data_IF_858145568942
#
_entry.id   IF_858145568942
#
_cell.length_a   1.000
_cell.length_b   1.000
_cell.length_c   1.000
_cell.angle_alpha   90.00
_cell.angle_beta   90.00
_cell.angle_gamma   90.00
#
_symmetry.space_group_name_H-M   'P 1'
#
loop_
_entity.id
_entity.type
_entity.pdbx_description
1 polymer ?
#
# COMPACT_ATOMS: atom_id res chain seq x y z
N UNK A 1 11.28 -12.45 -27.42
CA UNK A 1 12.26 -13.92 -27.51
C UNK A 1 13.03 -13.90 -26.00
N UNK A 2 13.72 -13.00 -25.53
CA UNK A 2 14.53 -12.78 -24.80
C UNK A 2 14.02 -13.50 -23.20
N UNK A 3 12.65 -12.74 -22.59
CA UNK A 3 11.49 -13.22 -21.56
C UNK A 3 11.36 -14.86 -22.09
N UNK A 4 10.62 -15.78 -22.87
CA UNK A 4 10.86 -17.25 -22.83
C UNK A 4 12.05 -17.84 -22.72
N UNK A 5 13.47 -17.45 -23.47
CA UNK A 5 14.79 -18.04 -22.81
C UNK A 5 14.64 -18.02 -21.67
N UNK A 6 14.48 -16.85 -20.57
CA UNK A 6 14.98 -16.97 -19.25
C UNK A 6 14.02 -17.74 -18.34
N UNK A 7 12.84 -17.71 -19.10
CA UNK A 7 11.67 -19.10 -18.95
C UNK A 7 12.22 -20.55 -18.67
N UNK A 8 12.98 -20.99 -19.60
CA UNK A 8 13.57 -22.47 -19.79
C UNK A 8 14.80 -22.22 -18.91
N UNK A 9 15.57 -21.23 -17.91
CA UNK A 9 16.24 -21.03 -17.42
C UNK A 9 16.26 -21.76 -15.93
N UNK A 10 17.00 -22.13 -14.82
CA UNK A 10 16.86 -22.12 -13.67
C UNK A 10 17.71 -20.72 -13.40
N UNK A 11 16.64 -20.14 -12.45
CA UNK A 11 16.81 -18.87 -12.01
C UNK A 11 17.13 -18.96 -10.34
N UNK A 12 17.39 -20.41 -9.74
CA UNK A 12 17.60 -20.68 -8.11
C UNK A 12 18.71 -20.35 -7.62
N UNK A 13 19.88 -20.63 -8.13
CA UNK A 13 21.09 -19.51 -7.90
C UNK A 13 21.16 -17.82 -7.54
N UNK A 14 19.79 -17.40 -7.82
CA UNK A 14 19.94 -15.97 -7.86
C UNK A 14 18.74 -15.77 -6.84
N UNK A 15 18.27 -16.64 -6.05
CA UNK A 15 17.11 -16.73 -5.21
C UNK A 15 18.30 -16.03 -3.87
N UNK A 16 17.79 -14.80 -3.13
CA UNK A 16 17.94 -14.39 -2.08
C UNK A 16 17.58 -14.88 -0.53
N UNK A 17 17.00 -15.64 -0.77
CA UNK A 17 15.88 -16.53 0.60
C UNK A 17 15.58 -18.15 0.38
N UNK A 18 15.82 -18.91 0.85
CA UNK A 18 15.48 -20.44 1.10
C UNK A 18 13.74 -20.10 0.82
N UNK A 19 13.49 -21.56 0.06
CA UNK A 19 12.21 -21.46 -0.41
C UNK A 19 11.05 -21.85 1.03
N UNK A 20 11.72 -22.68 1.77
CA UNK A 20 10.83 -23.19 2.66
C UNK A 20 10.14 -24.22 2.30
N UNK A 21 8.83 -24.61 2.98
CA UNK A 21 7.53 -25.15 2.79
C UNK A 21 6.58 -24.75 1.58
N UNK A 22 6.82 -23.65 0.69
CA UNK A 22 6.52 -23.21 0.12
C UNK A 22 6.24 -24.00 -1.67
N UNK A 23 5.08 -23.94 -2.39
CA UNK A 23 5.55 -25.11 -3.42
C UNK A 23 6.05 -24.27 -4.25
N UNK A 24 7.00 -24.75 -5.16
CA UNK A 24 7.78 -24.38 -6.50
C UNK A 24 6.65 -23.68 -7.72
N UNK A 25 7.66 -22.55 -7.80
CA UNK A 25 6.46 -21.50 -8.14
C UNK A 25 6.41 -22.57 -10.13
N UNK A 26 4.99 -22.84 -10.64
CA UNK A 26 4.94 -22.82 -12.32
C UNK A 26 4.83 -21.91 -12.75
N UNK A 27 5.98 -22.09 -13.63
CA UNK A 27 5.58 -21.37 -15.11
C UNK A 27 4.57 -21.24 -16.46
N UNK A 28 3.79 -20.58 -16.27
CA UNK A 28 2.65 -20.76 -17.33
C UNK A 28 2.84 -21.12 -18.24
N UNK A 29 4.15 -20.69 -19.31
CA UNK A 29 4.63 -20.50 -20.43
C UNK A 29 5.22 -22.11 -20.89
N UNK A 30 5.69 -22.66 -19.62
CA UNK A 30 6.66 -23.67 -19.52
C UNK A 30 5.93 -24.76 -19.21
N UNK A 31 5.99 -26.27 -20.05
CA UNK A 31 5.71 -27.65 -20.05
C UNK A 31 6.43 -27.88 -18.15
N UNK A 32 5.37 -28.04 -17.80
CA UNK A 32 5.55 -28.09 -15.58
C UNK A 32 7.00 -29.62 -16.06
N UNK A 33 6.90 -30.67 -16.80
CA UNK A 33 8.01 -31.71 -17.02
C UNK A 33 9.18 -31.32 -17.48
N UNK A 34 8.97 -30.35 -18.32
CA UNK A 34 10.56 -29.50 -18.65
C UNK A 34 12.08 -28.96 -17.45
N UNK A 35 13.19 -29.80 -17.76
CA UNK A 35 13.69 -29.52 -16.84
C UNK A 35 14.61 -27.92 -17.35
N UNK A 36 15.10 -26.98 -15.91
CA UNK A 36 15.40 -25.96 -16.35
C UNK A 36 16.83 -26.27 -16.80
N UNK A 37 17.30 -25.39 -17.46
CA UNK A 37 18.59 -25.09 -18.20
C UNK A 37 19.71 -24.18 -17.29
N UNK A 38 20.77 -24.28 -17.17
CA UNK A 38 21.89 -23.07 -16.98
C UNK A 38 21.70 -22.21 -17.63
N UNK A 39 21.37 -20.62 -16.98
CA UNK A 39 21.10 -19.29 -17.29
C UNK A 39 22.85 -18.97 -17.99
N UNK A 40 22.71 -18.88 -19.49
CA UNK A 40 24.15 -18.32 -19.71
C UNK A 40 24.27 -17.09 -19.54
N UNK A 41 26.07 -16.77 -19.25
CA UNK A 41 26.19 -15.12 -18.43
C UNK A 41 25.78 -14.64 -19.04
N UNK A 42 25.39 -14.16 -20.30
CA UNK A 42 25.07 -12.66 -20.88
C UNK A 42 23.80 -12.33 -20.34
N UNK A 43 22.82 -13.53 -20.46
CA UNK A 43 21.53 -13.30 -19.82
C UNK A 43 21.53 -12.91 -18.28
N UNK A 44 22.58 -13.46 -17.65
CA UNK A 44 23.03 -12.84 -15.93
C UNK A 44 22.76 -11.38 -15.82
N UNK A 45 24.33 -11.03 -16.93
CA UNK A 45 24.62 -9.81 -16.74
C UNK A 45 23.61 -8.79 -17.32
N UNK A 46 22.33 -9.06 -18.62
CA UNK A 46 21.01 -8.43 -18.41
C UNK A 46 19.66 -8.04 -17.50
N UNK A 47 20.16 -9.35 -16.38
CA UNK A 47 18.86 -9.35 -15.73
C UNK A 47 19.45 -9.13 -14.05
N UNK A 48 20.81 -9.74 -13.51
CA UNK A 48 20.68 -9.33 -12.08
C UNK A 48 22.60 -8.90 -12.20
N UNK A 49 23.06 -8.25 -13.15
CA UNK A 49 23.85 -6.99 -13.04
C UNK A 49 23.44 -5.61 -12.64
N UNK A 50 24.40 -5.30 -11.94
CA UNK A 50 24.09 -3.88 -11.85
C UNK A 50 23.09 -2.69 -12.70
N UNK A 51 23.38 -2.86 -14.52
CA UNK A 51 22.37 -2.39 -15.45
C UNK A 51 21.20 -2.98 -14.94
N UNK A 52 21.27 -4.53 -14.91
CA UNK A 52 20.07 -4.78 -15.21
C UNK A 52 18.61 -3.96 -14.65
N UNK A 53 18.52 -3.30 -13.75
CA UNK A 53 17.27 -2.20 -13.60
C UNK A 53 16.92 -1.52 -14.65
N UNK A 54 17.76 -1.49 -16.06
CA UNK A 54 17.62 -0.54 -17.47
C UNK A 54 16.39 -1.04 -17.82
N UNK A 55 16.86 -2.76 -17.85
CA UNK A 55 16.00 -3.87 -18.67
C UNK A 55 14.76 -4.27 -18.02
N UNK A 56 14.56 -4.57 -17.00
CA UNK A 56 13.75 -4.25 -15.50
C UNK A 56 12.66 -3.00 -16.07
N UNK A 57 13.58 -1.64 -16.17
CA UNK A 57 12.52 -0.50 -16.76
C UNK A 57 11.44 -0.69 -17.66
N UNK A 58 12.48 -0.98 -19.21
CA UNK A 58 11.68 -1.30 -20.12
C UNK A 58 10.66 -2.34 -20.38
N UNK A 59 10.90 -3.49 -19.71
CA UNK A 59 9.96 -4.29 -19.82
C UNK A 59 8.96 -3.97 -18.64
N UNK A 60 8.80 -3.08 -17.97
CA UNK A 60 7.52 -2.55 -17.11
C UNK A 60 7.41 -1.41 -18.05
N UNK A 61 7.65 -0.94 -18.92
CA UNK A 61 7.14 0.13 -19.69
C UNK A 61 6.62 -0.45 -20.62
N UNK A 62 6.64 -1.65 -21.30
CA UNK A 62 6.10 -2.41 -22.22
C UNK A 62 4.61 -2.96 -21.70
N UNK A 63 4.29 -3.21 -20.33
CA UNK A 63 3.38 -3.60 -20.06
C UNK A 63 2.34 -2.19 -20.23
N UNK A 64 2.70 -1.14 -20.25
CA UNK A 64 1.18 0.16 -20.86
C UNK A 64 1.69 0.18 -21.96
N UNK A 65 2.51 0.26 -23.09
CA UNK A 65 2.48 0.60 -24.57
C UNK A 65 1.94 -0.97 -24.89
N UNK A 66 2.25 -2.13 -24.42
CA UNK A 66 1.46 -3.15 -25.57
C UNK A 66 0.94 -4.20 -24.42
N UNK A 67 0.25 -4.10 -24.09
CA UNK A 67 -0.57 -4.77 -23.09
C UNK A 67 -1.25 -6.35 -23.15
N UNK A 68 -1.28 -6.27 -24.90
CA UNK A 68 -1.99 -7.49 -25.47
C UNK A 68 -0.98 -8.48 -25.67
N UNK A 69 0.34 -8.23 -25.28
CA UNK A 69 1.67 -9.12 -25.79
C UNK A 69 2.64 -9.34 -24.27
N UNK A 70 1.94 -8.77 -23.29
CA UNK A 70 2.75 -9.01 -21.82
C UNK A 70 3.22 -10.36 -21.27
N UNK A 71 2.35 -11.60 -21.42
CA UNK A 71 2.33 -13.00 -20.74
C UNK A 71 3.67 -13.49 -20.59
N UNK A 72 4.46 -13.29 -21.73
CA UNK A 72 6.05 -14.28 -21.56
C UNK A 72 6.45 -12.82 -20.55
N UNK A 73 6.53 -11.49 -20.54
CA UNK A 73 6.95 -10.43 -20.09
C UNK A 73 6.81 -10.95 -18.06
N UNK A 74 5.36 -10.86 -17.86
CA UNK A 74 5.29 -11.02 -16.66
C UNK A 74 5.23 -12.30 -15.97
N UNK A 75 5.35 -13.69 -16.46
CA UNK A 75 5.77 -14.91 -16.38
C UNK A 75 7.39 -14.91 -15.99
N UNK A 76 8.02 -14.04 -16.78
CA UNK A 76 9.38 -14.24 -16.37
C UNK A 76 9.47 -13.31 -15.40
N UNK A 77 9.07 -12.02 -14.70
CA UNK A 77 9.21 -11.29 -13.92
C UNK A 77 8.91 -11.73 -12.58
N UNK A 78 7.77 -12.47 -12.36
CA UNK A 78 7.37 -13.74 -11.65
C UNK A 78 8.55 -14.71 -11.51
N UNK A 79 9.15 -15.49 -12.46
CA UNK A 79 9.95 -16.52 -12.38
C UNK A 79 11.38 -15.87 -11.26
N UNK A 80 11.64 -14.39 -11.69
CA UNK A 80 12.98 -13.64 -11.50
C UNK A 80 12.78 -13.51 -10.01
N UNK A 81 11.36 -12.77 -9.55
CA UNK A 81 11.21 -12.41 -8.39
C UNK A 81 10.97 -13.50 -7.21
N UNK A 82 10.48 -14.59 -7.77
CA UNK A 82 10.42 -15.83 -6.65
C UNK A 82 11.87 -16.61 -5.61
N UNK A 83 11.33 -16.23 -4.26
CA UNK A 83 12.50 -16.25 -3.50
C UNK A 83 13.56 -15.48 -3.39
N UNK A 84 13.32 -14.04 -4.29
CA UNK A 84 14.99 -13.00 -4.82
C UNK A 84 14.70 -11.72 -4.42
N UNK A 85 14.78 -11.42 -3.44
CA UNK A 85 14.57 -10.27 -2.62
C UNK A 85 14.95 -8.83 -3.10
N UNK A 86 16.24 -9.08 -3.79
CA UNK A 86 16.80 -7.99 -4.87
C UNK A 86 16.12 -7.65 -5.75
N UNK A 87 16.51 -8.32 -6.75
CA UNK A 87 15.02 -8.31 -8.15
C UNK A 87 13.74 -8.31 -7.83
N UNK A 88 13.13 -8.43 -6.82
CA UNK A 88 12.05 -7.89 -6.49
C UNK A 88 11.77 -6.52 -5.89
N UNK A 89 12.86 -6.42 -5.31
CA UNK A 89 12.82 -4.56 -4.98
C UNK A 89 13.07 -3.81 -6.12
N UNK A 90 13.80 -4.37 -7.43
CA UNK A 90 13.96 -3.44 -8.31
C UNK A 90 12.93 -3.58 -9.29
N UNK A 91 11.80 -4.65 -9.44
CA UNK A 91 11.00 -4.56 -9.82
C UNK A 91 9.79 -3.45 -9.19
N UNK A 92 9.73 -4.14 -7.95
CA UNK A 92 8.77 -3.40 -7.35
C UNK A 92 9.32 -1.43 -7.23
N UNK A 93 10.51 -1.25 -7.57
CA UNK A 93 10.65 0.32 -7.57
C UNK A 93 10.59 0.91 -8.82
N UNK A 94 10.63 -0.09 -9.99
CA UNK A 94 9.62 -0.05 -11.29
C UNK A 94 8.58 0.97 -11.48
N UNK A 95 7.92 -0.38 -10.95
CA UNK A 95 6.21 -0.59 -10.56
C UNK A 95 5.62 0.97 -10.09
N UNK A 96 6.58 1.23 -8.86
CA UNK A 96 6.32 2.67 -8.02
C UNK A 96 6.08 3.91 -8.90
N UNK A 97 7.14 4.04 -9.88
CA UNK A 97 7.87 5.14 -10.92
C UNK A 97 6.56 5.23 -11.69
N UNK A 98 6.09 4.19 -12.31
CA UNK A 98 5.42 4.09 -13.48
C UNK A 98 4.16 4.53 -12.40
N UNK A 99 3.70 3.93 -11.58
CA UNK A 99 2.56 4.03 -10.70
C UNK A 99 2.22 5.48 -10.49
N UNK A 100 3.44 6.56 -10.28
CA UNK A 100 3.52 7.78 -9.41
C UNK A 100 3.43 8.65 -10.92
N UNK A 101 3.24 8.37 -12.27
CA UNK A 101 4.11 9.06 -13.15
C UNK A 101 3.35 8.63 -14.93
N UNK A 102 2.88 7.50 -14.78
CA UNK A 102 1.96 6.98 -15.87
C UNK A 102 0.63 8.11 -16.20
N UNK A 103 0.27 8.40 -17.07
CA UNK A 103 -1.15 8.43 -17.48
C UNK A 103 -2.26 7.78 -16.69
N UNK A 104 -3.23 8.20 -16.15
CA UNK A 104 -4.15 7.88 -15.29
C UNK A 104 -4.80 6.64 -15.94
N UNK A 105 -4.93 6.91 -17.60
CA UNK A 105 -5.64 5.91 -18.40
C UNK A 105 -5.14 4.34 -17.92
N UNK A 106 -3.99 4.77 -18.20
CA UNK A 106 -2.73 3.25 -18.70
C UNK A 106 -2.37 2.41 -17.20
N UNK A 107 -2.54 3.22 -16.26
CA UNK A 107 -2.26 2.41 -14.49
C UNK A 107 -2.71 1.38 -14.44
N UNK A 108 -3.91 1.06 -15.39
CA UNK A 108 -4.65 -0.31 -15.15
C UNK A 108 -4.00 -1.77 -15.15
N UNK A 109 -2.65 -1.37 -16.04
CA UNK A 109 -1.75 -2.58 -17.00
C UNK A 109 -0.78 -3.11 -15.98
N UNK A 110 -0.37 -1.57 -15.74
CA UNK A 110 0.94 -1.54 -14.42
C UNK A 110 0.34 -2.27 -12.72
N UNK A 111 -1.14 -1.74 -12.68
CA UNK A 111 -1.78 -2.17 -11.42
C UNK A 111 -2.12 -3.79 -11.56
N UNK A 112 -2.16 -4.05 -12.51
CA UNK A 112 -2.71 -5.85 -12.78
C UNK A 112 -0.96 -6.74 -12.65
N UNK A 113 -0.60 -6.04 -12.88
CA UNK A 113 1.48 -6.44 -12.43
C UNK A 113 1.42 -6.35 -11.23
N UNK A 114 1.23 -5.76 -10.84
CA UNK A 114 1.51 -5.31 -9.24
C UNK A 114 0.52 -6.37 -8.12
N UNK A 115 -0.50 -6.41 -8.85
CA UNK A 115 -1.62 -7.61 -8.34
C UNK A 115 -0.68 -9.05 -8.80
N UNK A 116 -0.66 -8.88 -9.85
CA UNK A 116 0.17 -10.66 -9.98
C UNK A 116 1.78 -11.19 -9.19
N UNK A 117 2.12 -9.93 -8.89
CA UNK A 117 3.19 -10.04 -8.38
C UNK A 117 2.90 -10.02 -6.28
N UNK A 118 1.72 -9.58 -6.63
CA UNK A 118 1.56 -9.58 -4.95
C UNK A 118 0.94 -10.97 -4.39
N UNK A 119 0.22 -11.56 -5.30
CA UNK A 119 -0.22 -12.95 -5.29
C UNK A 119 0.33 -13.81 -5.45
N UNK A 120 2.22 -14.12 -5.70
CA UNK A 120 2.69 -14.99 -5.75
C UNK A 120 2.78 -15.14 -4.16
N UNK A 121 2.65 -16.88 -4.21
CA UNK A 121 3.54 -17.42 -3.13
C UNK A 121 4.25 -17.96 -2.82
N UNK A 122 5.23 -16.97 -1.65
CA UNK A 122 6.55 -17.63 -1.45
C UNK A 122 7.17 -16.82 -0.33
N UNK A 123 8.10 -16.99 1.06
CA UNK A 123 8.40 -16.52 1.62
C UNK A 123 8.68 -14.98 2.08
N UNK A 124 8.47 -14.54 0.63
CA UNK A 124 8.54 -12.77 0.28
C UNK A 124 7.19 -12.32 -0.18
N UNK A 125 6.07 -13.08 0.09
CA UNK A 125 4.91 -12.48 0.00
C UNK A 125 4.43 -11.32 0.74
N UNK A 126 4.92 -11.83 2.11
CA UNK A 126 4.69 -10.48 2.93
C UNK A 126 5.24 -9.25 3.07
N UNK A 127 6.65 -9.41 2.30
CA UNK A 127 7.36 -8.52 2.49
C UNK A 127 7.17 -7.14 1.12
N UNK A 128 6.78 -8.16 0.25
CA UNK A 128 6.49 -7.65 -1.06
C UNK A 128 5.01 -6.84 -0.80
N UNK A 129 4.18 -7.10 0.47
CA UNK A 129 2.75 -6.25 0.72
C UNK A 129 3.36 -5.16 1.32
N UNK A 130 4.03 -5.36 2.22
CA UNK A 130 4.95 -4.19 2.55
C UNK A 130 5.76 -3.19 2.04
N UNK A 131 6.22 -3.38 1.29
CA UNK A 131 7.09 -2.65 -0.10
C UNK A 131 6.36 -2.38 -1.24
N UNK A 132 5.22 -2.77 -1.32
CA UNK A 132 4.00 -2.42 -2.21
C UNK A 132 3.53 -1.04 -1.36
N UNK A 133 3.18 -1.41 -0.07
CA UNK A 133 2.23 -0.18 0.24
C UNK A 133 2.83 0.90 1.00
N UNK A 134 3.86 0.92 1.53
CA UNK A 134 4.98 1.60 2.35
C UNK A 134 5.57 2.24 1.33
N UNK A 135 6.18 1.20 0.83
CA UNK A 135 7.40 1.29 -0.19
C UNK A 135 9.08 1.33 0.49
N UNK A 136 9.83 1.34 -0.32
CA UNK A 136 11.16 1.72 0.66
C UNK A 136 11.62 2.89 0.82
N UNK A 137 11.49 3.45 1.72
CA UNK A 137 11.82 4.90 2.24
C UNK A 137 10.63 5.37 2.10
N UNK A 138 9.43 5.07 2.60
CA UNK A 138 8.08 5.86 2.24
C UNK A 138 7.83 6.49 0.78
N UNK A 139 7.95 5.37 -0.37
CA UNK A 139 7.55 6.01 -1.44
C UNK A 139 6.47 4.46 -1.90
N UNK A 140 5.93 4.41 -1.27
CA UNK A 140 4.89 3.31 -1.72
C UNK A 140 3.52 3.50 -1.71
N UNK A 141 2.45 2.98 -2.21
CA UNK A 141 1.08 3.26 -2.74
C UNK A 141 0.59 4.29 -1.88
N UNK A 142 0.67 4.12 -0.74
CA UNK A 142 0.10 5.38 0.24
C UNK A 142 0.47 6.45 0.17
N UNK A 143 1.93 6.74 -0.01
CA UNK A 143 2.93 7.86 -0.22
C UNK A 143 2.36 8.18 -1.79
N UNK A 144 1.66 7.56 -2.86
CA UNK A 144 1.59 8.24 -4.04
C UNK A 144 0.52 8.54 -4.12
N UNK A 145 -0.97 7.78 -3.49
CA UNK A 145 -2.60 8.54 -3.06
C UNK A 145 -2.21 9.48 -2.57
N UNK A 146 -1.42 10.18 -1.51
CA UNK A 146 -1.33 11.20 -0.47
C UNK A 146 -0.75 12.63 -1.44
N UNK A 147 0.38 12.13 -2.48
CA UNK A 147 0.38 12.94 -2.96
C UNK A 147 -0.65 13.46 -4.11
N UNK A 148 -0.93 12.60 -4.84
CA UNK A 148 -1.91 12.74 -5.98
C UNK A 148 -3.21 13.16 -5.69
N UNK A 149 -3.83 13.18 -4.36
CA UNK A 149 -4.90 13.51 -3.73
C UNK A 149 -5.42 15.19 -4.53
N UNK A 150 -4.82 15.84 -4.61
CA UNK A 150 -5.32 17.40 -5.08
C UNK A 150 -5.08 17.57 -6.92
N UNK A 151 -3.71 17.24 -7.46
CA UNK A 151 -3.76 17.09 -8.69
C UNK A 151 -3.84 16.30 -9.81
N UNK A 152 -4.25 14.91 -9.13
CA UNK A 152 -4.58 14.17 -9.59
C UNK A 152 -4.87 12.87 -8.86
N UNK A 153 -6.54 13.31 -8.06
CA UNK A 153 -7.46 12.85 -7.36
C UNK A 153 -7.82 11.43 -8.13
N UNK A 154 -7.70 11.47 -9.79
CA UNK A 154 -7.88 9.94 -10.14
C UNK A 154 -6.80 9.24 -9.57
N UNK A 155 -5.93 9.04 -9.77
CA UNK A 155 -4.59 8.18 -9.41
C UNK A 155 -5.16 7.51 -8.33
N UNK A 156 -5.01 8.58 -7.30
CA UNK A 156 -4.99 8.19 -5.91
C UNK A 156 -6.54 7.49 -5.70
N UNK A 157 -7.60 7.94 -6.28
CA UNK A 157 -8.75 6.45 -6.04
C UNK A 157 -8.29 5.14 -6.61
N UNK A 158 -7.42 5.49 -8.05
CA UNK A 158 -7.39 4.25 -8.76
C UNK A 158 -5.86 2.90 -7.22
N UNK A 159 -5.56 4.04 -6.90
CA UNK A 159 -4.54 3.06 -5.96
C UNK A 159 -5.48 2.77 -4.51
N UNK A 160 -6.24 3.45 -4.45
CA UNK A 160 -7.31 2.93 -3.32
C UNK A 160 -7.74 1.79 -3.53
N UNK A 161 -8.93 1.71 -4.95
CA UNK A 161 -9.54 0.76 -5.47
C UNK A 161 -8.45 -0.34 -5.73
N UNK A 162 -7.22 -0.24 -6.29
CA UNK A 162 -6.09 -1.53 -6.10
C UNK A 162 -6.33 -1.96 -4.71
N UNK A 163 -5.77 -1.54 -3.78
CA UNK A 163 -5.32 -1.89 -2.29
C UNK A 163 -7.14 -2.85 -1.88
N UNK A 164 -8.15 -2.14 -1.92
CA UNK A 164 -9.51 -3.23 -2.05
C UNK A 164 -9.74 -4.11 -2.18
N UNK A 165 -9.39 -4.20 -4.32
CA UNK A 165 -9.43 -5.40 -5.16
C UNK A 165 -8.53 -6.43 -4.59
N UNK A 166 -7.26 -6.22 -3.93
CA UNK A 166 -6.13 -6.56 -3.17
C UNK A 166 -6.75 -7.32 -2.06
N UNK A 167 -7.26 -6.90 -1.17
CA UNK A 167 -7.91 -7.52 -0.10
C UNK A 167 -8.59 -8.60 -0.27
N UNK A 168 -9.66 -8.90 -1.45
CA UNK A 168 -10.86 -9.23 -1.78
C UNK A 168 -9.85 -10.41 -2.64
N UNK A 169 -8.83 -10.48 -2.84
CA UNK A 169 -8.36 -11.38 -3.90
C UNK A 169 -7.13 -12.44 -2.64
N UNK A 170 -6.61 -11.57 -1.73
CA UNK A 170 -6.03 -11.95 -0.89
C UNK A 170 -5.82 -11.78 0.51
N UNK A 171 -5.96 -13.02 1.25
CA UNK A 171 -5.87 -13.34 2.85
C UNK A 171 -5.44 -12.67 3.57
N UNK A 172 -3.55 -12.98 3.04
CA UNK A 172 -3.17 -12.30 3.59
C UNK A 172 -2.61 -10.98 3.30
N UNK A 173 -3.11 -10.18 2.39
CA UNK A 173 -3.06 -9.00 2.31
C UNK A 173 -4.11 -8.26 2.47
N UNK A 174 -5.85 -9.08 2.87
CA UNK A 174 -6.49 -8.54 3.88
C UNK A 174 -5.80 -8.26 5.38
N UNK A 175 -5.52 -9.46 5.61
CA UNK A 175 -4.61 -9.45 7.07
C UNK A 175 -3.67 -8.13 7.33
N UNK A 176 -2.91 -8.12 6.57
CA UNK A 176 -1.52 -7.05 5.87
C UNK A 176 -2.09 -5.54 6.22
N UNK A 177 -3.70 -5.18 5.53
CA UNK A 177 -3.87 -4.01 5.76
C UNK A 177 -4.77 -3.91 6.68
N UNK A 178 -5.04 -4.40 7.34
CA UNK A 178 -5.82 -4.29 9.14
C UNK A 178 -4.99 -4.10 9.95
N UNK A 179 -3.39 -4.90 9.81
CA UNK A 179 -2.29 -4.35 10.76
C UNK A 179 -2.01 -2.85 10.56
N UNK A 180 -1.94 -2.34 9.59
CA UNK A 180 -1.97 -0.79 9.61
C UNK A 180 -3.16 0.00 9.27
N UNK A 181 -4.22 -0.38 9.46
CA UNK A 181 -5.66 0.38 9.11
C UNK A 181 -5.05 1.62 9.57
N UNK A 182 -4.79 2.44 10.95
CA UNK A 182 -4.20 3.34 11.30
C UNK A 182 -3.27 4.21 10.44
N UNK A 183 -2.78 3.27 9.87
CA UNK A 183 -1.70 4.28 8.61
C UNK A 183 -2.40 4.92 7.62
N UNK A 184 -3.61 4.38 6.79
CA UNK A 184 -4.18 4.34 5.29
C UNK A 184 -5.54 4.67 5.63
N UNK A 185 -6.39 4.67 6.88
CA UNK A 185 -7.85 5.22 7.05
C UNK A 185 -7.43 6.34 6.94
N UNK A 186 -7.22 7.53 7.02
CA UNK A 186 -6.73 9.07 5.93
C UNK A 186 -7.35 8.78 4.43
N UNK A 187 -6.69 7.94 3.95
CA UNK A 187 -6.87 7.65 2.65
C UNK A 187 -8.62 7.37 2.45
N UNK A 188 -9.49 6.38 3.14
CA UNK A 188 -10.68 5.91 2.91
C UNK A 188 -11.55 7.37 3.05
N UNK A 189 -11.11 8.16 4.51
CA UNK A 189 -12.11 9.19 4.73
C UNK A 189 -11.77 10.58 3.90
N UNK A 190 -10.73 10.20 2.98
CA UNK A 190 -10.52 11.29 1.70
C UNK A 190 -11.13 10.89 0.52
N UNK A 191 -11.31 9.58 0.14
CA UNK A 191 -12.26 8.97 -0.75
C UNK A 191 -13.99 9.09 -0.10
N UNK A 192 -14.51 8.87 1.29
CA UNK A 192 -15.54 9.76 2.09
C UNK A 192 -15.69 11.12 1.29
N UNK A 193 -14.68 11.78 2.04
CA UNK A 193 -14.75 13.31 1.73
C UNK A 193 -15.20 13.71 0.27
N UNK A 194 -14.63 13.17 -0.77
CA UNK A 194 -14.49 13.31 -2.02
C UNK A 194 -16.06 12.75 -2.82
N UNK A 195 -16.76 12.01 -2.18
CA UNK A 195 -17.86 11.36 -2.42
C UNK A 195 -19.04 12.46 -2.12
N UNK A 196 -19.16 12.99 -0.81
CA UNK A 196 -19.64 13.88 -0.36
C UNK A 196 -19.94 14.99 -1.04
N UNK A 197 -18.79 15.58 -1.57
CA UNK A 197 -18.45 17.29 -2.21
C UNK A 197 -19.48 17.37 -3.26
N UNK A 198 -20.69 18.69 -3.11
CA UNK A 198 -21.99 19.19 -3.14
C UNK A 198 -22.37 19.09 -4.63
N UNK A 199 -21.24 18.52 -5.86
CA UNK A 199 -21.97 18.91 -7.21
C UNK A 199 -22.69 17.57 -7.42
N UNK A 200 -23.88 16.65 -7.16
CA UNK A 200 -24.30 15.40 -7.71
C UNK A 200 -24.25 15.74 -8.91
N UNK A 201 -24.05 15.44 -9.94
CA UNK A 201 -24.49 15.03 -10.87
C UNK A 201 -23.67 13.45 -11.94
N UNK A 202 -24.54 11.80 -11.55
CA UNK A 202 -23.71 11.15 -11.75
C UNK A 202 -22.98 11.13 -13.52
N UNK A 203 -21.74 11.42 -14.12
CA UNK A 203 -21.20 11.30 -15.16
C UNK A 203 -21.45 10.24 -15.24
N UNK A 204 -21.52 9.70 -16.68
CA UNK A 204 -21.36 8.63 -17.28
C UNK A 204 -19.65 8.04 -17.26
N UNK A 205 -18.67 8.70 -16.81
CA UNK A 205 -16.91 9.05 -17.51
C UNK A 205 -16.59 8.16 -16.28
N UNK A 206 -16.07 6.46 -16.09
CA UNK A 206 -14.97 6.00 -15.73
C UNK A 206 -13.96 6.60 -15.38
N UNK A 207 -13.48 6.08 -13.82
CA UNK A 207 -12.81 6.56 -13.81
C UNK A 207 -11.21 5.60 -14.23
N UNK A 208 -11.14 4.68 -14.65
CA UNK A 208 -10.26 3.69 -15.29
C UNK A 208 -9.76 4.17 -16.62
N UNK A 209 -10.89 4.72 -17.45
CA UNK A 209 -10.55 5.06 -18.91
C UNK A 209 -10.62 6.50 -19.64
N UNK A 210 -10.75 7.16 -18.64
CA UNK A 210 -11.05 8.81 -19.74
C UNK A 210 -9.51 9.65 -19.02
N UNK A 211 -9.15 10.33 -19.99
CA UNK A 211 -7.43 10.83 -19.61
C UNK A 211 -7.68 12.23 -19.00
N UNK A 212 -8.87 12.69 -18.21
CA UNK A 212 -8.80 13.58 -16.83
C UNK A 212 -7.72 13.02 -15.53
N UNK A 213 -7.82 14.51 -14.86
CA UNK A 213 -7.00 13.87 -13.54
C UNK A 213 -8.30 14.31 -12.20
N UNK A 214 -9.19 14.62 -12.84
CA UNK A 214 -10.21 14.71 -11.57
C UNK A 214 -11.02 12.95 -11.02
N UNK A 215 -11.26 13.31 -10.24
CA UNK A 215 -11.97 11.96 -9.88
C UNK A 215 -13.49 12.48 -10.04
N UNK A 216 -14.11 10.34 -10.62
CA UNK A 216 -15.48 10.90 -10.67
C UNK A 216 -16.06 10.36 -9.34
N UNK A 217 -17.34 10.51 -9.68
CA UNK A 217 -17.92 10.30 -8.01
C UNK A 217 -18.76 8.99 -9.02
N UNK A 218 -18.28 7.35 -9.58
CA UNK A 218 -19.13 6.66 -9.89
C UNK A 218 -19.89 5.31 -8.79
N UNK A 219 -20.60 4.82 -9.13
CA UNK A 219 -20.82 3.94 -8.55
C UNK A 219 -20.02 3.06 -8.00
N UNK A 220 -18.92 2.34 -9.28
CA UNK A 220 -17.85 1.63 -8.77
C UNK A 220 -17.12 2.08 -7.30
N UNK A 221 -16.95 3.61 -7.47
CA UNK A 221 -16.36 4.27 -6.18
C UNK A 221 -16.99 4.24 -5.00
N UNK A 222 -18.32 3.96 -5.09
CA UNK A 222 -19.19 3.56 -3.79
C UNK A 222 -19.12 2.61 -3.36
N UNK A 223 -18.96 1.59 -4.42
CA UNK A 223 -18.62 0.26 -3.95
C UNK A 223 -17.11 -0.04 -3.45
N UNK A 224 -16.61 0.74 -3.91
CA UNK A 224 -15.01 0.90 -3.58
C UNK A 224 -15.11 1.21 -1.90
N UNK A 225 -15.19 2.42 -1.96
CA UNK A 225 -15.56 3.40 -0.50
C UNK A 225 -16.25 2.42 0.74
N UNK A 226 -17.34 1.63 0.24
CA UNK A 226 -17.99 0.69 1.03
C UNK A 226 -17.44 -0.17 1.71
N UNK A 227 -16.62 -1.15 0.65
CA UNK A 227 -15.78 -1.96 1.10
C UNK A 227 -14.24 -1.45 1.89
N UNK A 228 -13.60 -0.50 1.31
CA UNK A 228 -12.78 -0.06 2.26
C UNK A 228 -12.92 0.31 3.64
N UNK A 229 -14.35 1.00 4.07
CA UNK A 229 -14.36 1.11 5.55
C UNK A 229 -15.23 -0.10 5.86
N UNK A 230 -15.59 -0.85 5.51
CA UNK A 230 -15.90 -2.69 5.91
C UNK A 230 -14.20 -3.16 6.48
N UNK A 231 -13.03 -3.07 5.75
CA UNK A 231 -12.14 -3.70 5.93
C UNK A 231 -11.77 -2.85 7.11
N UNK A 232 -11.94 -1.24 7.29
CA UNK A 232 -11.43 -0.85 8.21
C UNK A 232 -12.14 -1.13 9.76
N UNK A 233 -13.64 -1.32 9.70
CA UNK A 233 -14.89 -1.22 10.88
C UNK A 233 -14.41 -3.22 11.39
N UNK A 234 -13.78 -3.99 10.04
CA UNK A 234 -13.91 -5.55 10.54
C UNK A 234 -12.57 -5.71 11.76
N UNK A 235 -11.97 -4.50 11.81
CA UNK A 235 -10.55 -4.48 13.02
C UNK A 235 -11.03 -4.08 14.67
N UNK A 236 -11.99 -3.53 14.42
CA UNK A 236 -12.58 -2.58 15.74
C UNK A 236 -13.38 -4.03 16.26
N UNK A 237 -14.01 -5.35 15.55
CA UNK A 237 -14.94 -6.25 16.43
C UNK A 237 -14.19 -7.37 16.78
N UNK A 238 -12.75 -7.72 16.31
CA UNK A 238 -11.76 -8.27 16.41
C UNK A 238 -11.19 -8.21 17.78
N UNK A 239 -11.07 -7.17 18.03
CA UNK A 239 -10.76 -6.60 19.67
C UNK A 239 -11.85 -6.53 20.71
N UNK A 240 -13.00 -6.79 20.15
CA UNK A 240 -14.03 -6.52 21.37
C UNK A 240 -14.67 -8.04 21.95
N UNK A 241 -14.16 -9.28 21.10
CA UNK A 241 -14.67 -10.65 21.31
C UNK A 241 -13.30 -11.22 22.28
N UNK A 242 -12.30 -10.70 22.59
CA UNK A 242 -11.09 -11.14 23.25
C UNK A 242 -11.27 -11.20 24.68
N UNK A 243 -11.83 -10.43 25.52
CA UNK A 243 -12.12 -10.02 26.90
C UNK A 243 -13.59 -11.00 27.46
N UNK A 244 -13.72 -12.03 27.72
CA UNK A 244 -14.11 -13.08 28.06
C UNK A 244 -13.78 -14.15 28.70
N UNK A 245 -12.93 -14.04 29.68
CA UNK A 245 -12.26 -15.38 30.42
C UNK A 245 -13.09 -15.46 31.71
N UNK A 246 -13.99 -16.56 31.91
CA UNK A 246 -14.30 -16.60 33.10
C UNK A 246 -13.75 -16.82 34.17
N UNK A 247 -14.25 -15.90 35.01
CA UNK A 247 -13.70 -16.27 36.51
C UNK A 247 -14.56 -17.25 37.24
N UNK A 248 -14.22 -18.64 37.21
CA UNK A 248 -14.80 -19.30 38.28
C UNK A 248 -13.48 -20.85 38.22
N UNK A 249 -12.62 -20.67 39.44
CA UNK A 249 -12.40 -21.34 39.87
C UNK A 249 -12.29 -21.04 41.56
N UNK A 250 -12.33 -21.65 42.16
CA UNK A 250 -13.01 -21.89 43.74
C UNK A 250 -11.49 -21.89 44.53
N UNK A 251 -10.88 -20.97 45.76
CA UNK A 251 -10.08 -21.07 46.50
C UNK A 251 -10.33 -21.37 48.39
N UNK A 252 -10.32 -22.71 48.23
CA UNK A 252 -10.02 -23.20 49.36
C UNK A 252 -8.56 -23.69 50.46
N UNK A 253 -8.64 -23.34 51.66
CA UNK A 253 -7.77 -23.44 52.73
C UNK A 253 -6.47 -22.60 52.76
N UNK A 254 -6.09 -22.53 54.10
CA UNK A 254 -6.23 -22.71 55.49
C UNK A 254 -5.61 -21.53 56.04
N UNK A 255 -6.29 -21.10 57.52
CA UNK A 255 -5.64 -20.51 58.72
C UNK A 255 -4.14 -20.80 59.23
N UNK A 256 -3.24 -19.33 59.75
CA UNK A 256 -1.94 -19.83 59.99
C UNK A 256 -1.84 -18.59 60.97
N UNK A 257 -1.94 -18.43 62.16
CA UNK A 257 -1.97 -17.12 62.56
C UNK A 257 -0.05 -16.90 63.31
N UNK A 258 0.18 -15.88 63.88
CA UNK A 258 1.31 -15.25 64.80
C UNK A 258 2.33 -13.90 64.58
N UNK A 259 2.56 -13.00 64.38
CA UNK A 259 2.90 -11.72 65.06
C UNK A 259 4.41 -12.07 64.90
N UNK A 260 4.62 -10.45 64.17
CA UNK A 260 5.55 -9.02 65.46
C UNK A 260 5.97 -8.34 65.02
N UNK A 261 5.54 -6.94 64.89
CA UNK A 261 5.45 -5.77 65.38
C UNK A 261 6.85 -4.93 64.74
N UNK A 262 6.72 -3.42 64.67
CA UNK A 262 6.70 -2.33 64.65
C UNK A 262 8.04 -2.09 64.16
N UNK A 263 8.70 -0.89 63.32
CA UNK A 263 8.80 0.79 64.11
C UNK A 263 8.80 1.52 62.54
N UNK A 264 8.38 2.74 62.07
CA UNK A 264 8.57 4.13 62.79
C UNK A 264 9.29 4.82 62.59
N UNK A 265 9.66 5.39 61.53
CA UNK A 265 9.90 6.93 61.27
C UNK A 265 10.69 7.12 59.78
N UNK A 266 9.97 8.29 59.44
CA UNK A 266 9.81 9.51 60.29
C UNK A 266 10.13 10.62 59.28
N UNK A 267 9.64 11.72 58.91
CA UNK A 267 9.78 13.08 58.28
C UNK A 267 11.05 13.62 57.02
N UNK A 268 10.18 14.17 55.99
CA UNK A 268 10.13 15.55 56.06
C UNK A 268 11.62 16.17 55.24
N UNK A 269 11.01 17.62 54.86
CA UNK A 269 10.51 18.16 54.16
C UNK A 269 10.69 18.41 52.19
N UNK A 270 10.06 19.12 51.74
CA UNK A 270 9.36 20.91 51.79
C UNK A 270 10.51 21.49 51.26
N UNK A 271 10.36 22.46 49.74
CA UNK A 271 9.24 23.34 49.33
C UNK A 271 9.53 23.40 48.09
N UNK A 272 8.80 23.45 46.61
CA UNK A 272 7.87 24.75 46.58
C UNK A 272 7.95 25.77 46.01
N UNK A 273 7.54 26.17 44.85
CA UNK A 273 7.23 27.72 44.77
C UNK A 273 7.93 28.70 43.62
N UNK A 274 6.60 28.54 42.29
CA UNK A 274 5.91 29.66 41.34
C UNK A 274 7.42 30.31 40.81
N UNK A 275 6.82 30.74 39.66
CA UNK A 275 5.91 31.19 39.03
C UNK A 275 5.61 32.17 37.84
N UNK A 276 5.13 32.34 37.00
CA UNK A 276 4.01 33.03 35.96
C UNK A 276 4.98 34.11 35.63
N UNK A 277 4.31 34.60 34.10
CA UNK A 277 3.63 34.78 33.25
C UNK A 277 4.41 36.36 32.81
N UNK A 278 4.27 37.18 31.62
CA UNK A 278 3.29 37.36 30.89
C UNK A 278 3.90 38.22 29.75
N UNK A 279 2.92 37.93 29.00
CA UNK A 279 2.20 38.82 27.99
C UNK A 279 2.68 39.87 26.62
N UNK A 280 2.18 39.81 25.83
CA UNK A 280 1.86 40.81 25.05
C UNK A 280 2.86 41.69 23.57
N UNK A 281 2.50 42.42 22.83
CA UNK A 281 1.72 42.44 21.46
C UNK A 281 2.28 42.61 20.15
N UNK A 282 1.78 42.80 19.12
CA UNK A 282 1.08 43.48 18.46
C UNK A 282 0.48 43.27 17.49
N UNK A 283 -0.89 43.35 16.88
CA UNK A 283 -1.24 43.44 15.08
C UNK A 283 -1.94 45.13 15.40
N UNK A 284 -1.38 45.44 13.80
CA UNK A 284 -2.11 46.50 12.90
C UNK A 284 -2.93 46.51 11.74
N UNK A 285 -3.39 46.81 11.74
CA UNK A 285 -4.80 46.56 11.00
C UNK A 285 -4.69 47.95 9.81
N UNK A 286 -4.80 47.91 8.48
CA UNK A 286 -5.43 49.01 7.52
C UNK A 286 -6.81 47.89 6.39
N UNK A 287 -7.68 49.34 7.11
CA UNK A 287 -9.30 49.01 6.30
C UNK A 287 -9.10 50.07 4.93
N UNK A 288 -9.77 49.24 3.81
CA UNK A 288 -10.07 50.43 2.96
C UNK A 288 -11.37 49.90 2.14
N UNK A 289 -12.15 50.99 2.83
CA UNK A 289 -13.79 51.10 1.71
C UNK A 289 -13.90 51.80 0.49
N UNK A 290 -14.91 51.14 -0.12
CA UNK A 290 -16.07 51.59 -1.00
C UNK A 290 -15.75 52.45 -2.19
N UNK A 291 -16.99 52.18 -2.87
CA UNK A 291 -17.49 52.94 -3.70
C UNK A 291 -17.33 53.27 -5.29
N UNK A 292 -18.11 52.27 -5.89
CA UNK A 292 -18.54 52.83 -7.72
C UNK A 292 -17.83 52.47 -8.70
N UNK A 293 -18.51 52.20 -10.41
CA UNK A 293 -19.26 52.13 -10.43
C UNK A 293 -19.78 51.77 -12.20
N UNK A 294 -20.59 51.30 -12.12
CA UNK A 294 -21.55 50.92 -13.54
C UNK A 294 -20.97 50.56 -14.90
N UNK A 295 -21.58 49.98 -15.69
CA UNK A 295 -22.05 49.78 -17.53
C UNK A 295 -20.66 49.47 -18.34
N UNK A 296 -21.79 48.71 -19.29
CA UNK A 296 -21.86 48.62 -20.83
C UNK A 296 -20.19 48.21 -21.24
N UNK A 297 -20.02 47.36 -22.70
CA UNK A 297 -21.33 46.94 -23.54
C UNK A 297 -20.68 45.97 -24.17
N UNK A 298 -21.78 45.08 -24.87
CA UNK A 298 -21.41 44.18 -25.85
C UNK A 298 -20.60 44.92 -27.40
N UNK A 299 -19.37 43.57 -27.28
CA UNK A 299 -19.51 42.92 -29.23
C UNK A 299 -18.44 41.89 -28.99
#
# INVERSE_FOLDING_TARGET
MLAVMILYCDVSKFRTIDQADYPPRQRTLIIPTSKPLAMPSDMQQILFATEGIKYIREVILMFREVPNATTALLDMLLHCCYCNDTFTLSVMMMIHGQVSSAPTNELKHILILLLELLMMEDPLQGKRLKLAVEGNNNNGLLEIIRKCTSMDSRRSYQCIKFLVHLSNKCSMAKEYLMTISVRWQWAVNWLKKKMSEHYWTPQNVSNESSTGRSFQRTMSAQDTLAEATALLDELNTRDDDGEHIENDEEEEYVEGDSNTKMEVNGSSEGSEVNGNEDSSESSKTLVQDDVGDLDDIDT
#
